data_IF_303814875343
#
_entry.id   IF_303814875343
#
_cell.length_a   1.000
_cell.length_b   1.000
_cell.length_c   1.000
_cell.angle_alpha   90.00
_cell.angle_beta   90.00
_cell.angle_gamma   90.00
#
_symmetry.space_group_name_H-M   'P 1'
#
loop_
_entity.id
_entity.type
_entity.pdbx_description
1 polymer ?
#
# COMPACT_ATOMS: atom_id res chain seq x y z
N UNK A 1 5.53 -11.32 -19.42
CA UNK A 1 5.57 -12.38 -18.47
C UNK A 1 4.81 -13.40 -18.80
N UNK A 2 4.47 -15.24 -19.08
CA UNK A 2 4.06 -15.64 -19.29
C UNK A 2 2.77 -16.23 -18.34
N UNK A 3 1.30 -16.17 -18.86
CA UNK A 3 0.53 -16.29 -18.05
C UNK A 3 0.73 -17.75 -16.52
N UNK A 4 1.53 -18.13 -16.72
CA UNK A 4 1.93 -19.08 -15.75
C UNK A 4 2.93 -19.20 -15.07
N UNK A 5 3.86 -18.24 -15.32
CA UNK A 5 5.34 -18.36 -14.73
C UNK A 5 5.61 -17.52 -13.07
N UNK A 6 4.95 -17.07 -12.73
CA UNK A 6 4.42 -16.25 -11.21
C UNK A 6 4.11 -17.56 -10.35
N UNK A 7 3.05 -18.52 -11.16
CA UNK A 7 2.53 -19.84 -10.24
C UNK A 7 3.61 -20.85 -10.08
N UNK A 8 4.55 -20.54 -10.90
CA UNK A 8 5.64 -21.37 -11.55
C UNK A 8 7.31 -21.12 -10.07
N UNK A 9 6.69 -20.48 -9.50
CA UNK A 9 7.93 -19.07 -8.95
C UNK A 9 9.14 -19.05 -9.65
N UNK A 10 9.11 -18.24 -11.37
CA UNK A 10 9.19 -17.66 -11.55
C UNK A 10 8.92 -16.36 -11.50
N UNK A 11 9.54 -15.20 -11.19
CA UNK A 11 9.51 -13.49 -10.56
C UNK A 11 10.14 -12.33 -11.73
N UNK A 12 10.89 -13.28 -12.74
CA UNK A 12 11.38 -12.11 -13.83
C UNK A 12 9.86 -11.38 -14.49
N UNK A 13 10.62 -10.10 -14.61
CA UNK A 13 9.37 -9.03 -15.59
C UNK A 13 9.96 -9.57 -16.60
N UNK A 14 8.90 -8.96 -17.56
CA UNK A 14 8.74 -8.72 -18.97
C UNK A 14 9.43 -7.22 -18.83
N UNK A 15 10.30 -7.03 -20.62
CA UNK A 15 10.06 -5.37 -20.66
C UNK A 15 9.59 -4.49 -20.57
N UNK A 16 7.96 -4.57 -20.93
CA UNK A 16 6.97 -3.79 -20.69
C UNK A 16 6.86 -3.33 -18.58
N UNK A 17 6.90 -4.02 -18.13
CA UNK A 17 6.70 -4.31 -16.62
C UNK A 17 8.37 -3.51 -16.21
N UNK A 18 9.40 -3.87 -16.63
CA UNK A 18 10.64 -3.52 -16.29
C UNK A 18 10.50 -1.92 -17.02
N UNK A 19 9.88 -1.76 -18.12
CA UNK A 19 9.90 -0.04 -18.84
C UNK A 19 8.75 0.65 -17.54
N UNK A 20 7.15 0.07 -17.31
CA UNK A 20 6.51 0.56 -16.16
C UNK A 20 6.84 1.29 -14.81
N UNK A 21 8.06 0.19 -14.30
CA UNK A 21 8.44 0.30 -13.45
C UNK A 21 9.76 1.68 -13.18
N UNK A 22 10.72 1.87 -14.55
CA UNK A 22 11.35 2.88 -14.46
C UNK A 22 10.58 4.29 -14.55
N UNK A 23 9.87 4.09 -15.53
CA UNK A 23 8.46 5.27 -15.99
C UNK A 23 7.93 5.73 -14.58
N UNK A 24 7.96 5.25 -13.62
CA UNK A 24 6.94 5.63 -12.31
C UNK A 24 8.48 5.93 -11.35
N UNK A 25 9.41 5.36 -11.24
CA UNK A 25 10.87 5.84 -11.13
C UNK A 25 11.55 6.89 -11.07
N UNK A 26 11.48 7.26 -12.30
CA UNK A 26 11.97 8.48 -12.87
C UNK A 26 11.00 9.17 -12.48
N UNK A 27 9.79 9.27 -12.83
CA UNK A 27 8.27 10.23 -12.39
C UNK A 27 8.97 10.90 -10.70
N UNK A 28 9.30 9.73 -10.04
CA UNK A 28 8.82 10.18 -8.56
C UNK A 28 10.53 10.92 -8.20
N UNK A 29 11.64 10.14 -8.80
CA UNK A 29 13.07 10.95 -8.61
C UNK A 29 12.51 12.55 -9.13
N UNK A 30 11.83 12.53 -9.80
CA UNK A 30 12.00 13.92 -10.43
C UNK A 30 10.86 14.92 -9.69
N UNK A 31 9.81 14.55 -9.34
CA UNK A 31 8.54 15.35 -8.92
C UNK A 31 8.48 15.36 -7.70
N UNK A 32 9.24 13.91 -6.73
CA UNK A 32 9.03 13.96 -5.10
C UNK A 32 10.49 13.78 -3.83
N UNK A 33 10.62 15.01 -4.23
CA UNK A 33 11.89 14.64 -3.03
C UNK A 33 11.36 14.65 -1.80
N UNK A 34 12.37 14.18 -0.63
CA UNK A 34 12.28 14.18 0.77
C UNK A 34 11.66 15.61 1.32
N UNK A 35 12.47 17.20 0.37
CA UNK A 35 11.55 18.50 1.01
C UNK A 35 10.22 18.19 0.42
N UNK A 36 9.84 17.71 -0.72
CA UNK A 36 8.51 17.41 -1.19
C UNK A 36 7.30 16.53 0.02
N UNK A 37 8.06 15.53 0.06
CA UNK A 37 7.68 14.19 1.60
C UNK A 37 7.46 15.33 2.45
N UNK A 38 8.31 16.27 3.45
CA UNK A 38 8.23 16.83 4.44
C UNK A 38 7.08 17.69 4.26
N UNK A 39 7.11 18.79 3.23
CA UNK A 39 6.49 20.13 2.84
C UNK A 39 4.66 19.31 3.44
N UNK A 40 4.68 18.12 2.63
CA UNK A 40 2.99 17.77 2.85
C UNK A 40 3.02 16.55 4.21
N UNK A 41 3.62 16.83 5.04
CA UNK A 41 3.50 16.15 6.42
C UNK A 41 2.10 16.61 7.34
N UNK A 42 2.16 18.45 7.21
CA UNK A 42 1.03 18.80 7.62
C UNK A 42 -0.65 18.22 6.99
N UNK A 43 -0.63 17.82 5.44
CA UNK A 43 -1.69 17.75 5.01
C UNK A 43 -1.90 16.04 5.23
N UNK A 44 -0.79 15.33 5.27
CA UNK A 44 -0.42 14.33 4.47
C UNK A 44 -0.85 13.66 2.85
N UNK A 45 -1.17 14.63 2.47
CA UNK A 45 -1.15 14.90 0.96
C UNK A 45 -0.21 16.00 0.26
N UNK A 46 0.15 15.74 -0.78
CA UNK A 46 0.54 16.64 -1.88
C UNK A 46 -0.35 16.71 -3.55
N UNK A 47 -1.05 17.73 -3.27
CA UNK A 47 -2.44 17.86 -4.45
C UNK A 47 -1.85 17.58 -6.00
N UNK A 48 -0.18 18.55 -5.89
CA UNK A 48 0.26 18.61 -7.74
C UNK A 48 1.04 17.87 -7.64
N UNK A 49 1.80 16.98 -7.03
CA UNK A 49 2.36 15.08 -7.06
C UNK A 49 1.11 14.77 -7.16
N UNK A 50 -0.19 14.35 -6.74
CA UNK A 50 -1.63 13.65 -7.07
C UNK A 50 -1.62 14.35 -8.73
N UNK A 51 -1.97 15.08 -8.51
CA UNK A 51 -2.27 15.97 -10.15
C UNK A 51 -1.37 15.21 -11.22
N UNK A 52 -0.37 15.50 -10.98
CA UNK A 52 0.70 14.76 -11.90
C UNK A 52 0.61 13.32 -12.34
N UNK A 53 0.38 12.75 -10.75
CA UNK A 53 0.43 11.11 -11.05
C UNK A 53 -0.71 10.63 -11.88
N UNK A 54 -1.91 11.26 -11.77
CA UNK A 54 -3.16 11.27 -12.74
C UNK A 54 -2.78 11.21 -13.92
N UNK A 55 -1.91 12.35 -14.55
CA UNK A 55 -2.01 12.37 -15.74
C UNK A 55 -0.90 11.70 -16.56
N UNK A 56 -0.01 10.64 -16.08
CA UNK A 56 0.55 9.68 -15.98
C UNK A 56 -0.47 8.35 -16.11
N UNK A 57 -1.76 8.86 -15.93
CA UNK A 57 -2.36 7.74 -16.13
C UNK A 57 -2.35 6.98 -14.69
N UNK A 58 -1.84 7.10 -13.62
CA UNK A 58 -1.87 6.05 -12.46
C UNK A 58 -3.10 5.54 -12.20
N UNK A 59 -4.16 6.41 -12.07
CA UNK A 59 -5.46 5.93 -11.91
C UNK A 59 -6.36 4.96 -12.80
N UNK A 60 -6.17 5.81 -14.30
CA UNK A 60 -7.10 4.96 -15.20
C UNK A 60 -6.39 3.80 -15.33
N UNK A 61 -5.21 3.10 -15.01
CA UNK A 61 -4.41 1.54 -15.74
C UNK A 61 -4.92 0.81 -14.41
N UNK A 62 -5.41 1.16 -13.31
CA UNK A 62 -5.73 0.56 -12.09
C UNK A 62 -7.58 -0.09 -12.29
N UNK A 63 -8.21 0.43 -13.04
CA UNK A 63 -9.72 0.40 -13.31
C UNK A 63 -9.57 -0.87 -15.11
N UNK A 64 -10.98 -1.74 -14.61
CA UNK A 64 -11.01 -2.37 -15.90
C UNK A 64 -11.47 -1.26 -17.33
N UNK A 65 -11.07 -2.15 -18.40
CA UNK A 65 -11.50 -1.56 -19.37
C UNK A 65 -12.84 -1.32 -19.54
N UNK A 66 -13.55 -1.76 -18.98
CA UNK A 66 -15.43 -2.14 -19.14
C UNK A 66 -15.85 -0.55 -18.26
N UNK A 67 -14.67 0.22 -17.30
CA UNK A 67 -15.09 0.99 -16.41
C UNK A 67 -14.10 2.07 -16.61
N UNK A 68 -13.91 1.85 -18.54
CA UNK A 68 -12.95 3.20 -18.90
C UNK A 68 -11.62 3.42 -18.45
N UNK A 69 -10.93 2.52 -18.12
CA UNK A 69 -9.45 2.19 -17.43
C UNK A 69 -8.80 1.43 -18.24
N UNK A 70 -7.46 1.10 -18.10
CA UNK A 70 -6.63 0.52 -18.99
C UNK A 70 -6.73 -0.89 -18.94
N UNK A 71 -7.18 -1.58 -17.66
CA UNK A 71 -6.81 -2.96 -17.38
C UNK A 71 -5.85 -3.49 -16.69
N UNK A 72 -4.83 -2.52 -16.48
CA UNK A 72 -3.63 -3.34 -15.67
C UNK A 72 -3.68 -4.19 -14.53
N UNK A 73 -2.78 -5.34 -14.69
CA UNK A 73 -3.20 -6.50 -13.49
C UNK A 73 -2.99 -5.85 -12.49
N UNK A 74 -2.71 -6.74 -11.49
CA UNK A 74 -2.48 -6.46 -10.07
C UNK A 74 -0.74 -6.70 -10.07
N UNK A 75 0.10 -7.03 -11.14
CA UNK A 75 1.52 -6.97 -10.77
C UNK A 75 2.05 -5.76 -11.57
N UNK A 76 1.18 -5.18 -12.27
CA UNK A 76 1.59 -3.84 -12.47
C UNK A 76 1.60 -2.95 -11.62
N UNK A 77 0.33 -2.84 -10.67
CA UNK A 77 -0.19 -2.31 -10.04
C UNK A 77 0.82 -2.28 -8.93
N UNK A 78 1.36 -3.64 -8.19
CA UNK A 78 2.54 -3.43 -7.46
C UNK A 78 4.04 -2.64 -7.98
N UNK A 79 4.18 -2.67 -9.20
CA UNK A 79 5.30 -2.19 -9.29
C UNK A 79 5.39 -0.29 -9.13
N UNK A 80 4.04 -0.14 -9.71
CA UNK A 80 3.50 1.69 -9.44
C UNK A 80 3.60 1.28 -7.76
N UNK A 81 3.07 0.85 -7.02
CA UNK A 81 3.10 1.13 -5.43
C UNK A 81 4.29 0.72 -4.69
N UNK A 82 5.22 0.19 -5.38
CA UNK A 82 7.00 -0.01 -4.87
C UNK A 82 7.57 1.15 -5.01
N UNK A 83 7.20 2.02 -5.81
CA UNK A 83 7.77 3.33 -6.35
C UNK A 83 7.05 4.29 -5.48
N UNK A 84 5.99 4.82 -5.26
CA UNK A 84 5.27 5.24 -4.35
C UNK A 84 5.76 5.25 -3.05
N UNK A 85 5.96 4.16 -2.81
CA UNK A 85 6.86 3.63 -0.83
C UNK A 85 8.23 3.98 -1.36
N UNK A 86 9.09 3.59 -2.17
CA UNK A 86 10.34 4.05 -2.65
C UNK A 86 10.47 5.82 -2.34
N UNK A 87 9.28 6.18 -2.89
CA UNK A 87 9.62 7.85 -2.68
C UNK A 87 9.02 8.59 -1.71
N UNK A 88 8.14 7.71 -0.73
CA UNK A 88 7.64 8.19 0.85
C UNK A 88 6.25 9.09 0.15
N UNK A 89 6.20 8.90 -1.43
CA UNK A 89 4.65 9.82 -1.80
C UNK A 89 3.60 10.18 -1.27
N UNK A 90 3.58 11.14 -1.08
CA UNK A 90 2.32 11.72 -0.04
C UNK A 90 0.84 12.00 -0.79
N UNK A 91 1.08 10.73 -1.15
CA UNK A 91 -0.57 10.81 -2.55
C UNK A 91 -1.37 9.32 -1.90
N UNK A 92 -2.57 9.17 -1.99
CA UNK A 92 -3.56 8.55 -1.55
C UNK A 92 -3.76 7.35 -2.46
N UNK A 93 -2.96 7.29 -3.41
CA UNK A 93 -2.97 6.44 -4.29
C UNK A 93 -3.75 5.04 -3.82
N UNK A 94 -3.12 4.25 -3.11
CA UNK A 94 -3.24 3.05 -2.74
C UNK A 94 -5.09 3.07 -2.68
N UNK A 95 -4.99 3.99 -1.41
CA UNK A 95 -6.47 4.00 -1.03
C UNK A 95 -7.50 3.99 -1.96
N UNK A 96 -7.36 4.75 -2.75
CA UNK A 96 -7.96 5.36 -3.93
C UNK A 96 -8.19 4.29 -4.89
N UNK A 97 -7.59 3.76 -5.47
CA UNK A 97 -7.25 2.43 -7.05
C UNK A 97 -8.30 1.90 -5.95
N UNK A 98 -8.10 1.47 -4.91
CA UNK A 98 -8.85 -0.27 -4.74
C UNK A 98 -10.20 0.06 -3.86
N UNK A 99 -10.41 1.48 -3.74
CA UNK A 99 -12.00 1.64 -3.78
C UNK A 99 -12.45 1.72 -5.13
N UNK A 100 -11.69 2.77 -6.39
CA UNK A 100 -12.47 2.85 -7.42
C UNK A 100 -12.66 1.62 -8.11
N UNK A 101 -11.80 0.48 -7.92
CA UNK A 101 -11.98 -0.71 -8.02
C UNK A 101 -12.88 -1.97 -7.53
N UNK A 102 -13.30 -1.27 -6.53
CA UNK A 102 -14.05 -2.10 -5.63
C UNK A 102 -16.11 -1.50 -5.85
N UNK A 103 -15.80 -0.46 -6.49
CA UNK A 103 -16.72 -0.21 -6.99
C UNK A 103 -17.14 -0.46 -8.37
N UNK A 104 -15.87 -0.24 -9.76
CA UNK A 104 -16.09 -0.66 -10.63
C UNK A 104 -16.56 -2.16 -10.55
N UNK A 105 -16.57 -3.11 -9.78
CA UNK A 105 -16.54 -4.48 -9.54
C UNK A 105 -17.97 -4.62 -9.07
N UNK A 106 -18.72 -3.50 -8.77
CA UNK A 106 -20.05 -3.67 -7.52
C UNK A 106 -20.70 -2.92 -8.54
N UNK A 107 -20.02 -2.08 -9.95
CA UNK A 107 -20.75 -1.62 -11.18
C UNK A 107 -21.64 -0.17 -10.50
N UNK A 108 -21.14 0.28 -9.54
CA UNK A 108 -21.41 1.61 -8.83
C UNK A 108 -20.63 2.89 -9.54
N UNK A 109 -19.58 3.02 -10.32
CA UNK A 109 -19.18 3.86 -10.99
C UNK A 109 -20.17 4.47 -12.03
N UNK A 110 -21.05 5.39 -11.68
CA UNK A 110 -21.74 6.27 -11.93
C UNK A 110 -21.58 7.85 -12.13
N UNK A 111 -22.06 8.53 -12.42
CA UNK A 111 -21.98 10.04 -12.70
C UNK A 111 -21.68 10.98 -11.48
N UNK A 112 -21.77 10.60 -10.37
CA UNK A 112 -21.42 10.96 -8.88
C UNK A 112 -20.39 10.36 -8.86
N UNK A 113 -19.70 9.64 -9.30
CA UNK A 113 -18.14 8.92 -9.62
C UNK A 113 -17.23 9.31 -10.33
N UNK A 114 -17.94 9.51 -11.69
CA UNK A 114 -17.18 9.67 -12.78
C UNK A 114 -15.46 10.48 -12.35
N UNK A 115 -15.42 11.44 -12.16
CA UNK A 115 -14.17 12.28 -11.63
C UNK A 115 -13.30 10.76 -10.80
N UNK A 116 -13.45 9.72 -10.27
CA UNK A 116 -12.75 8.73 -9.62
C UNK A 116 -11.71 8.46 -10.74
N UNK A 117 -12.02 7.77 -11.85
CA UNK A 117 -11.43 7.57 -12.58
C UNK A 117 -9.77 8.07 -13.38
N UNK A 118 -10.23 9.20 -13.01
CA UNK A 118 -9.16 10.58 -13.75
C UNK A 118 -8.18 10.79 -12.61
N UNK A 119 -8.76 10.64 -11.05
CA UNK A 119 -8.16 11.56 -10.42
C UNK A 119 -8.65 12.33 -9.52
N UNK A 120 -9.95 13.76 -9.68
CA UNK A 120 -10.76 14.54 -10.14
C UNK A 120 -11.34 14.27 -8.56
N UNK A 121 -11.75 13.01 -8.42
CA UNK A 121 -12.35 13.07 -7.10
C UNK A 121 -11.55 11.73 -6.40
N UNK A 122 -11.55 11.99 -5.00
CA UNK A 122 -10.57 10.65 -4.24
C UNK A 122 -12.01 9.76 -3.54
N UNK A 123 -11.41 8.55 -3.52
CA UNK A 123 -12.17 7.97 -3.21
C UNK A 123 -11.51 7.09 -1.53
N UNK A 124 -11.87 7.03 -1.09
CA UNK A 124 -11.13 5.99 0.62
C UNK A 124 -11.66 4.71 0.46
N UNK A 125 -11.05 3.74 1.21
CA UNK A 125 -11.67 2.58 1.77
C UNK A 125 -11.43 2.51 2.98
N UNK A 126 -12.38 2.12 4.12
CA UNK A 126 -12.26 0.91 5.42
C UNK A 126 -11.62 0.39 5.00
N UNK A 127 -9.71 0.29 5.41
CA UNK A 127 -9.36 -0.92 5.15
C UNK A 127 -8.93 -1.94 6.43
N UNK A 128 -10.06 -1.49 7.54
CA UNK A 128 -10.17 -2.33 8.31
C UNK A 128 -10.51 -3.67 8.52
N UNK A 129 -10.28 -4.63 9.10
CA UNK A 129 -10.96 -6.26 9.15
C UNK A 129 -12.47 -6.11 10.37
N UNK A 130 -11.86 -4.96 11.42
CA UNK A 130 -13.46 -5.10 12.24
C UNK A 130 -14.42 -4.00 11.74
N UNK A 131 -15.55 -4.71 12.07
CA UNK A 131 -16.74 -4.12 11.57
C UNK A 131 -17.24 -3.44 13.10
N UNK A 132 -16.58 -2.54 13.24
CA UNK A 132 -16.95 -1.69 14.68
C UNK A 132 -17.88 -0.55 14.28
N UNK A 133 -18.66 -0.72 15.15
CA UNK A 133 -20.36 0.38 15.23
C UNK A 133 -19.29 1.84 15.75
N UNK A 134 -19.97 2.48 14.80
CA UNK A 134 -19.78 4.22 15.26
C UNK A 134 -18.31 4.75 14.52
N UNK A 135 -17.79 5.73 15.15
CA UNK A 135 -16.67 6.32 14.30
C UNK A 135 -15.41 5.34 13.90
N UNK A 136 -14.63 5.39 12.86
CA UNK A 136 -13.82 4.79 12.41
C UNK A 136 -12.60 5.56 11.96
N UNK A 137 -11.42 5.48 12.15
CA UNK A 137 -10.11 5.81 12.13
C UNK A 137 -9.80 5.31 10.35
N UNK A 138 -10.26 6.42 9.29
CA UNK A 138 -10.02 5.72 7.87
C UNK A 138 -8.74 6.31 7.27
N UNK A 139 -8.09 5.93 6.58
CA UNK A 139 -6.66 6.31 5.84
C UNK A 139 -7.86 7.19 4.56
N UNK A 140 -7.04 8.09 4.38
CA UNK A 140 -7.54 9.20 2.77
C UNK A 140 -8.51 9.96 3.64
N UNK A 141 -9.03 10.05 4.81
CA UNK A 141 -10.60 10.15 5.44
C UNK A 141 -10.83 11.68 5.46
N UNK A 142 -9.57 12.62 5.59
CA UNK A 142 -9.87 13.84 5.52
C UNK A 142 -10.00 14.50 4.57
N UNK A 143 -9.67 14.08 3.36
CA UNK A 143 -9.35 14.28 1.98
C UNK A 143 -10.54 13.92 0.69
N UNK A 144 -10.70 12.66 0.98
CA UNK A 144 -11.81 12.07 0.23
C UNK A 144 -12.89 12.65 -0.07
N UNK A 145 -13.65 12.34 -1.06
CA UNK A 145 -15.08 12.65 -1.78
C UNK A 145 -15.90 11.91 -1.35
N UNK A 146 -15.73 10.47 -1.53
CA UNK A 146 -16.14 9.23 -1.70
C UNK A 146 -15.38 8.22 -0.38
N UNK A 147 -16.23 7.75 0.56
CA UNK A 147 -15.62 7.10 1.63
C UNK A 147 -16.50 5.60 1.72
N UNK A 148 -15.80 4.63 1.16
CA UNK A 148 -16.09 3.47 1.13
C UNK A 148 -16.05 2.23 2.41
N UNK A 149 -17.02 1.87 3.08
CA UNK A 149 -16.72 1.46 4.24
C UNK A 149 -18.10 0.00 4.04
N UNK A 150 -17.83 -1.04 5.21
CA UNK A 150 -18.57 -2.12 5.51
C UNK A 150 -19.63 -1.96 6.28
N UNK A 151 -20.96 -1.96 6.47
CA UNK A 151 -21.53 -1.57 7.42
C UNK A 151 -22.79 -3.06 7.56
N UNK A 152 -22.70 -3.85 8.53
CA UNK A 152 -22.90 -5.43 8.25
C UNK A 152 -22.93 -5.92 7.32
N UNK A 153 -23.81 -6.51 6.44
CA UNK A 153 -23.69 -7.13 5.14
C UNK A 153 -23.94 -6.19 3.94
N UNK A 154 -23.77 -5.00 4.00
CA UNK A 154 -23.66 -3.96 3.15
C UNK A 154 -22.66 -3.29 3.40
N UNK A 155 -22.31 -3.17 1.17
CA UNK A 155 -20.94 -1.93 0.91
C UNK A 155 -21.93 -0.58 0.92
N UNK A 156 -21.14 0.34 1.44
CA UNK A 156 -21.87 1.95 1.96
C UNK A 156 -21.32 2.71 1.25
N UNK A 157 -21.46 3.73 0.47
CA UNK A 157 -20.75 4.93 0.18
C UNK A 157 -21.00 6.63 0.73
N UNK A 158 -20.17 6.69 1.58
CA UNK A 158 -20.30 8.01 2.24
C UNK A 158 -19.73 9.06 2.12
N UNK A 159 -20.57 10.40 1.96
CA UNK A 159 -19.61 12.00 1.49
C UNK A 159 -20.63 12.45 2.53
N UNK A 160 -19.39 13.40 2.69
CA UNK A 160 -19.43 14.61 3.54
C UNK A 160 -19.42 16.07 2.79
N UNK A 161 -20.75 17.16 3.03
CA UNK A 161 -20.40 18.70 2.59
C UNK A 161 -19.38 19.00 3.12
N UNK A 162 -18.98 18.92 4.43
CA UNK A 162 -17.66 19.24 5.30
C UNK A 162 -16.66 17.70 5.67
N UNK A 163 -15.74 17.61 5.26
CA UNK A 163 -14.22 16.55 5.21
C UNK A 163 -14.56 17.00 6.70
N UNK A 164 -14.05 15.32 6.84
CA UNK A 164 -13.83 14.86 8.75
C UNK A 164 -12.54 15.75 8.76
N UNK A 165 -12.41 16.05 9.95
CA UNK A 165 -10.70 16.69 10.16
C UNK A 165 -9.69 15.60 10.14
N UNK A 166 -8.50 16.18 10.06
CA UNK A 166 -7.30 15.41 10.18
C UNK A 166 -6.83 14.82 11.29
N UNK A 167 -6.51 13.88 11.95
CA UNK A 167 -5.86 13.28 12.72
C UNK A 167 -4.00 13.40 12.35
N UNK A 168 -3.94 13.69 13.67
CA UNK A 168 -2.43 13.58 13.67
C UNK A 168 -1.73 11.85 13.82
N UNK A 169 -1.10 11.77 13.07
CA UNK A 169 -0.72 10.04 12.99
C UNK A 169 0.50 9.54 12.68
N UNK A 170 1.26 8.90 13.73
CA UNK A 170 2.80 8.54 12.88
C UNK A 170 3.45 8.20 11.38
N UNK A 171 2.11 7.37 10.60
CA UNK A 171 2.68 7.50 9.40
C UNK A 171 2.33 8.54 8.35
N UNK A 172 2.00 9.64 8.77
CA UNK A 172 1.90 11.05 8.42
C UNK A 172 0.64 10.59 7.05
N UNK A 173 -0.20 10.46 7.11
CA UNK A 173 -1.56 10.15 6.26
C UNK A 173 -2.47 10.56 6.86
N UNK A 174 -3.11 11.32 5.40
CA UNK A 174 -4.45 11.85 5.55
C UNK A 174 -5.26 11.36 6.40
N UNK A 175 -5.07 10.86 7.90
CA UNK A 175 -6.33 9.94 7.99
C UNK A 175 -7.73 10.72 9.09
N UNK A 176 -8.58 10.32 9.10
CA UNK A 176 -9.75 11.18 9.79
C UNK A 176 -10.56 10.03 10.71
N UNK A 177 -11.34 10.63 11.52
CA UNK A 177 -12.56 9.89 11.86
C UNK A 177 -13.51 9.99 11.40
N UNK A 178 -14.47 8.67 10.85
CA UNK A 178 -15.42 8.94 10.22
C UNK A 178 -16.61 8.15 10.96
N UNK A 179 -17.91 8.58 11.39
CA UNK A 179 -18.80 8.69 11.85
C UNK A 179 -19.70 8.01 10.77
N UNK A 180 -20.21 6.83 10.15
CA UNK A 180 -21.13 6.69 9.11
C UNK A 180 -22.13 7.41 9.32
N UNK A 181 -22.55 7.37 10.69
CA UNK A 181 -24.23 8.01 11.22
C UNK A 181 -24.08 9.69 10.82
N UNK A 182 -22.78 10.06 10.72
CA UNK A 182 -23.07 11.72 10.34
C UNK A 182 -22.44 12.42 9.28
N UNK A 183 -22.63 11.28 7.71
CA UNK A 183 -22.22 11.34 6.91
C UNK A 183 -23.60 11.95 5.93
N UNK A 184 -23.93 12.71 5.35
CA UNK A 184 -24.55 13.63 4.41
C UNK A 184 -25.12 13.26 3.65
N UNK A 185 -24.70 11.93 3.00
CA UNK A 185 -25.07 11.16 2.03
C UNK A 185 -24.68 9.76 2.47
N UNK A 186 -25.66 8.85 2.53
CA UNK A 186 -25.14 7.36 2.62
C UNK A 186 -25.94 6.43 1.52
N UNK A 187 -25.40 6.01 0.76
CA UNK A 187 -25.98 4.99 -0.55
C UNK A 187 -25.16 3.82 0.34
N UNK A 188 -26.42 2.98 -0.23
CA UNK A 188 -25.48 1.18 -0.02
C UNK A 188 -26.11 1.03 -1.65
N UNK A 189 -24.38 0.68 -2.19
CA UNK A 189 -23.62 0.04 -3.67
C UNK A 189 -24.62 -1.46 -3.49
N UNK A 190 -24.17 -2.24 -2.65
CA UNK A 190 -24.35 -3.34 -2.87
C UNK A 190 -24.81 -4.06 -1.37
N UNK A 191 -26.06 -5.05 -1.29
CA UNK A 191 -25.54 -5.83 0.30
C UNK A 191 -25.78 -7.57 -0.32
N UNK A 192 -25.67 -8.16 0.94
CA UNK A 192 -24.98 -9.74 0.76
C UNK A 192 -23.98 -10.48 0.71
N UNK A 193 -23.83 -11.62 0.37
CA UNK A 193 -22.69 -12.52 0.49
C UNK A 193 -21.23 -11.90 -0.56
N UNK A 194 -22.28 -11.30 -1.61
CA UNK A 194 -21.00 -11.78 -3.19
C UNK A 194 -20.83 -9.55 -2.89
N UNK A 195 -21.79 -9.09 -2.25
CA UNK A 195 -20.71 -7.90 -1.62
C UNK A 195 -20.05 -8.04 -0.93
N UNK A 196 -19.79 -8.48 0.06
CA UNK A 196 -18.66 -8.67 1.05
C UNK A 196 -17.69 -9.58 0.68
N UNK A 197 -17.59 -10.38 -0.42
CA UNK A 197 -16.73 -11.40 -0.77
C UNK A 197 -15.67 -10.10 -2.12
N UNK A 198 -16.64 -9.00 -2.54
CA UNK A 198 -15.66 -7.68 -3.36
C UNK A 198 -15.12 -7.04 -2.27
N UNK A 199 -15.54 -6.64 -0.67
CA UNK A 199 -15.33 -5.78 -0.30
C UNK A 199 -13.83 -6.47 0.52
N UNK A 200 -13.91 -7.85 0.64
CA UNK A 200 -13.07 -8.64 1.24
C UNK A 200 -11.72 -8.58 0.00
N UNK A 201 -12.28 -8.63 -1.30
CA UNK A 201 -10.80 -8.40 -2.33
C UNK A 201 -10.12 -7.34 -2.38
N UNK A 202 -11.08 -6.36 -2.08
CA UNK A 202 -10.67 -4.90 -1.99
C UNK A 202 -9.84 -4.76 -0.93
N UNK A 203 -10.19 -5.47 0.12
CA UNK A 203 -9.44 -5.53 1.68
C UNK A 203 -7.76 -6.06 1.11
N UNK A 204 -7.83 -7.12 0.62
CA UNK A 204 -6.35 -7.67 -0.20
C UNK A 204 -5.66 -7.51 -0.83
N UNK A 205 -6.51 -6.73 -2.49
CA UNK A 205 -6.10 -5.96 -2.76
C UNK A 205 -5.02 -4.81 -2.04
N UNK A 206 -5.39 -3.93 -1.14
CA UNK A 206 -5.12 -2.91 -0.67
C UNK A 206 -4.22 -3.05 0.45
N UNK A 207 -3.85 -4.90 0.90
CA UNK A 207 -2.59 -5.45 1.80
C UNK A 207 -1.92 -5.50 1.17
N UNK A 208 -2.28 -6.26 -0.36
CA UNK A 208 -1.09 -6.69 -1.74
C UNK A 208 -0.64 -5.17 -1.77
N UNK A 209 -1.07 -3.91 -1.94
CA UNK A 209 -0.55 -2.48 -2.64
C UNK A 209 0.32 -2.05 -1.37
N UNK A 210 -0.11 -2.48 -0.15
CA UNK A 210 0.62 -1.22 0.82
C UNK A 210 1.85 -2.23 0.96
N UNK A 211 1.83 -3.54 0.85
CA UNK A 211 3.17 -4.52 1.10
C UNK A 211 4.19 -3.97 0.14
N UNK A 212 3.67 -3.77 -1.05
CA UNK A 212 4.71 -3.81 -2.45
C UNK A 212 4.78 -2.34 -2.08
N UNK A 213 4.10 -1.23 -1.58
CA UNK A 213 5.22 0.07 -1.16
C UNK A 213 6.24 0.07 -0.05
N UNK A 214 5.62 -1.00 1.04
CA UNK A 214 6.67 -1.02 2.38
C UNK A 214 8.05 -2.23 1.43
N UNK A 215 7.98 -2.78 0.34
CA UNK A 215 8.72 -3.53 -0.45
C UNK A 215 10.40 -2.48 -0.72
N UNK A 216 9.54 -1.37 -1.46
CA UNK A 216 10.18 0.01 -2.25
C UNK A 216 10.67 1.08 -0.92
N UNK A 217 9.79 1.38 0.02
CA UNK A 217 10.32 1.81 1.36
C UNK A 217 11.83 1.25 2.18
N UNK A 218 11.62 -0.46 2.09
CA UNK A 218 12.54 -0.71 2.74
C UNK A 218 13.94 -1.04 1.80
N UNK A 219 13.21 -1.17 0.38
CA UNK A 219 15.12 -0.80 -0.24
C UNK A 219 15.76 0.29 -0.09
N UNK A 220 14.68 1.34 -0.32
CA UNK A 220 15.53 2.84 -0.62
C UNK A 220 15.95 3.06 1.24
N UNK A 221 15.43 2.95 2.49
CA UNK A 221 16.01 2.71 3.50
C UNK A 221 17.34 1.88 3.44
N UNK A 222 17.21 0.75 3.01
CA UNK A 222 19.01 -0.31 2.96
C UNK A 222 19.90 0.80 1.86
N UNK A 223 19.36 1.22 1.17
CA UNK A 223 20.23 1.88 -0.02
C UNK A 223 20.88 3.33 0.79
N UNK A 224 19.83 4.27 1.43
CA UNK A 224 20.54 5.29 2.46
C UNK A 224 21.52 4.58 3.64
N UNK A 225 21.29 3.66 4.29
CA UNK A 225 21.90 2.95 5.12
C UNK A 225 23.10 2.40 4.73
N UNK A 226 23.11 1.75 3.58
CA UNK A 226 24.24 1.84 3.11
C UNK A 226 25.20 2.50 2.42
N UNK A 227 24.86 3.78 1.73
CA UNK A 227 25.50 4.79 1.34
C UNK A 227 26.27 5.32 2.38
N UNK A 228 25.49 5.89 3.89
CA UNK A 228 26.14 6.52 4.77
C UNK A 228 27.13 5.27 5.03
N UNK A 229 27.62 4.09 5.54
CA UNK A 229 28.15 3.43 5.86
C UNK A 229 29.70 3.04 4.94
N UNK A 230 29.32 3.57 3.67
CA UNK A 230 30.49 3.54 2.97
C UNK A 230 31.29 4.63 3.01
N UNK A 231 30.64 5.59 3.73
CA UNK A 231 31.51 6.69 3.91
C UNK A 231 31.81 7.50 5.01
N UNK A 232 31.24 6.59 5.70
CA UNK A 232 31.80 6.49 7.81
C UNK A 232 32.60 5.77 7.90
N UNK A 233 33.52 6.38 8.42
CA UNK A 233 34.68 5.62 8.72
C UNK A 233 34.96 5.56 10.40
N UNK A 234 35.38 4.42 10.69
CA UNK A 234 35.67 3.74 12.42
C UNK A 234 36.72 3.21 12.42
N UNK A 235 37.74 3.06 13.40
CA UNK A 235 38.85 2.23 13.67
C UNK A 235 39.77 2.08 12.21
N UNK A 236 40.08 3.22 11.24
CA UNK A 236 40.14 3.17 10.10
C UNK A 236 40.03 2.42 8.74
N UNK A 237 38.90 2.23 8.82
CA UNK A 237 38.11 0.99 7.52
C UNK A 237 36.43 1.87 7.53
N UNK A 238 35.92 1.88 6.24
CA UNK A 238 34.35 2.37 6.40
C UNK A 238 33.95 1.29 7.18
N UNK A 239 32.74 1.82 7.97
CA UNK A 239 31.86 0.94 8.80
C UNK A 239 31.37 0.31 8.00
N UNK A 240 30.93 0.23 6.33
CA UNK A 240 30.30 -0.77 5.68
C UNK A 240 31.25 -2.39 6.23
N UNK A 241 32.49 -2.61 6.17
CA UNK A 241 33.33 -3.56 5.81
C UNK A 241 32.77 -4.46 7.80
N UNK A 242 32.27 -3.92 8.35
CA UNK A 242 32.31 -4.71 9.76
C UNK A 242 31.16 -5.29 9.91
N UNK A 243 31.01 -6.39 10.04
CA UNK A 243 29.96 -7.37 10.19
C UNK A 243 29.15 -7.19 10.75
N UNK A 244 28.86 -6.23 12.10
CA UNK A 244 27.80 -5.45 12.42
C UNK A 244 26.77 -4.45 11.41
N UNK A 245 27.12 -3.84 10.92
CA UNK A 245 26.71 -3.49 9.53
C UNK A 245 26.54 -4.27 8.76
N UNK A 246 27.20 -4.98 8.19
CA UNK A 246 27.13 -5.50 6.47
C UNK A 246 26.24 -6.67 6.69
N UNK A 247 25.87 -7.30 7.62
CA UNK A 247 24.99 -8.54 7.79
C UNK A 247 23.85 -7.54 8.20
N UNK A 248 23.23 -6.90 8.83
CA UNK A 248 21.96 -6.18 9.06
C UNK A 248 21.52 -5.68 7.30
N UNK A 249 22.33 -4.89 6.39
CA UNK A 249 21.93 -4.81 5.16
C UNK A 249 21.93 -6.09 4.76
N UNK A 250 22.42 -6.80 4.53
CA UNK A 250 21.90 -8.34 4.09
C UNK A 250 20.71 -8.71 4.35
N UNK A 251 20.39 -8.75 5.34
CA UNK A 251 19.11 -9.22 5.90
C UNK A 251 17.95 -8.22 5.28
N UNK A 252 18.59 -7.19 5.42
CA UNK A 252 17.18 -5.96 5.03
C UNK A 252 17.34 -6.08 3.02
N UNK A 253 18.26 -6.72 2.41
CA UNK A 253 18.16 -7.03 1.01
C UNK A 253 17.51 -8.57 1.07
N UNK A 254 17.15 -9.32 1.77
CA UNK A 254 16.31 -10.74 1.90
C UNK A 254 15.19 -10.15 2.10
N UNK A 255 15.11 -9.46 2.94
CA UNK A 255 13.39 -9.22 3.59
C UNK A 255 12.99 -8.49 1.77
N UNK A 256 13.49 -7.53 1.30
CA UNK A 256 13.45 -6.73 0.05
C UNK A 256 12.89 -7.81 -1.03
N UNK A 257 13.81 -8.53 -0.85
CA UNK A 257 13.50 -9.32 -2.40
C UNK A 257 12.73 -11.02 -2.04
N UNK A 258 12.65 -11.03 -0.59
CA UNK A 258 11.24 -12.04 -0.06
C UNK A 258 9.90 -11.76 -0.39
N UNK A 259 9.70 -9.87 -0.19
CA UNK A 259 8.53 -9.31 0.05
C UNK A 259 8.26 -9.27 -1.33
N UNK A 260 9.34 -8.67 -2.56
CA UNK A 260 9.25 -8.39 -3.48
C UNK A 260 8.25 -9.80 -4.73
N UNK A 261 9.02 -11.01 -4.01
CA UNK A 261 8.72 -12.05 -4.99
C UNK A 261 7.34 -12.60 -4.16
N UNK A 262 7.06 -12.36 -2.98
CA UNK A 262 5.47 -13.00 -2.53
C UNK A 262 4.41 -12.09 -2.91
N UNK A 263 4.80 -10.68 -3.12
CA UNK A 263 3.98 -9.57 -3.59
C UNK A 263 3.51 -9.73 -4.91
N UNK A 264 4.37 -10.34 -5.64
CA UNK A 264 4.05 -10.33 -6.91
C UNK A 264 3.70 -12.01 -6.80
N UNK A 265 3.80 -12.90 -6.65
CA UNK A 265 3.09 -13.99 -6.18
C UNK A 265 1.05 -13.60 -5.89
N UNK A 266 1.56 -13.08 -4.62
CA UNK A 266 0.09 -12.80 -4.10
C UNK A 266 -1.00 -11.94 -5.68
N UNK A 267 -0.20 -10.93 -6.19
CA UNK A 267 -0.63 -10.53 -7.33
C UNK A 267 -1.42 -11.47 -8.44
N UNK A 268 -0.56 -12.15 -9.10
CA UNK A 268 -1.11 -13.11 -9.90
C UNK A 268 -2.29 -13.70 -9.44
N UNK A 269 -1.98 -14.60 -8.42
CA UNK A 269 -3.28 -15.37 -7.58
C UNK A 269 -4.50 -14.13 -7.36
N UNK A 270 -4.53 -13.35 -7.04
CA UNK A 270 -5.83 -12.41 -7.01
C UNK A 270 -6.05 -12.31 -8.34
N UNK A 271 -5.53 -12.27 -9.67
CA UNK A 271 -5.98 -11.72 -10.23
C UNK A 271 -6.46 -13.11 -11.63
N UNK A 272 -5.61 -14.14 -11.28
CA UNK A 272 -5.98 -15.65 -11.83
C UNK A 272 -6.79 -16.42 -11.27
N UNK A 273 -6.69 -16.32 -9.99
CA UNK A 273 -6.76 -18.08 -9.37
C UNK A 273 -7.15 -17.36 -7.80
N UNK A 274 -8.12 -16.80 -7.68
CA UNK A 274 -8.11 -15.60 -6.33
C UNK A 274 -8.80 -16.90 -5.13
N UNK A 275 -9.10 -18.09 -5.29
CA UNK A 275 -9.77 -19.25 -4.21
C UNK A 275 -8.64 -19.97 -4.26
N UNK A 276 -7.23 -19.77 -4.89
CA UNK A 276 -6.33 -21.04 -4.54
C UNK A 276 -5.84 -20.44 -3.37
N UNK A 277 -5.01 -19.16 -3.39
CA UNK A 277 -4.47 -19.11 -2.24
C UNK A 277 -4.52 -17.74 -1.86
N UNK A 278 -5.64 -18.08 -1.17
CA UNK A 278 -6.36 -16.60 -0.47
C UNK A 278 -5.19 -16.47 0.92
N UNK A 279 -4.71 -16.66 0.82
CA UNK A 279 -3.57 -16.44 2.22
C UNK A 279 -2.12 -15.55 1.77
N UNK A 280 -2.01 -15.72 0.53
CA UNK A 280 -0.53 -14.62 0.03
C UNK A 280 -0.81 -13.61 -0.03
N UNK A 281 -1.66 -12.85 -0.16
CA UNK A 281 -2.10 -11.01 -0.39
C UNK A 281 -1.82 -10.82 1.53
N UNK A 282 -2.90 -11.41 2.25
CA UNK A 282 -2.51 -10.86 3.49
C UNK A 282 -1.00 -11.25 4.04
N UNK A 283 -0.45 -12.76 3.83
CA UNK A 283 0.77 -12.89 4.08
C UNK A 283 2.10 -11.81 3.43
N UNK A 284 2.18 -11.55 2.41
CA UNK A 284 2.72 -10.49 1.83
C UNK A 284 2.73 -9.26 2.38
N UNK A 285 1.21 -8.67 3.30
CA UNK A 285 1.03 -7.38 4.00
C UNK A 285 1.97 -7.76 5.55
N UNK A 286 1.98 -8.80 6.27
CA UNK A 286 2.35 -9.08 7.64
C UNK A 286 3.82 -9.23 7.91
N UNK A 287 4.14 -10.13 6.54
CA UNK A 287 5.29 -10.03 6.26
C UNK A 287 6.37 -8.76 5.97
N UNK A 288 6.09 -7.90 5.14
CA UNK A 288 6.16 -6.47 4.88
C UNK A 288 6.12 -5.47 6.01
N UNK A 289 4.89 -5.80 6.88
CA UNK A 289 4.82 -4.61 7.78
C UNK A 289 5.90 -5.29 9.20
N UNK A 290 6.24 -6.24 9.47
CA UNK A 290 7.28 -6.73 10.56
C UNK A 290 8.75 -6.26 9.76
N UNK A 291 9.11 -6.50 8.60
CA UNK A 291 10.92 -6.01 8.40
C UNK A 291 10.55 -5.01 7.93
N UNK A 292 9.79 -3.84 7.64
CA UNK A 292 9.81 -2.54 6.78
C UNK A 292 10.09 -2.11 8.38
N UNK A 293 9.59 -1.74 9.61
CA UNK A 293 9.59 -1.59 11.18
C UNK A 293 11.15 -2.20 11.55
N UNK A 294 11.62 -3.25 11.06
CA UNK A 294 13.02 -3.57 11.88
C UNK A 294 13.73 -2.82 10.74
N UNK A 295 13.88 -2.73 9.41
CA UNK A 295 14.74 -2.31 8.39
C UNK A 295 15.28 -0.57 8.89
N UNK A 296 13.82 -0.29 8.95
CA UNK A 296 14.04 1.70 8.85
C UNK A 296 14.87 1.75 10.64
N UNK A 297 13.70 0.61 11.58
CA UNK A 297 14.82 0.69 12.93
C UNK A 297 16.80 0.59 12.60
N UNK A 298 16.63 -0.13 11.92
CA UNK A 298 18.71 -0.49 11.87
C UNK A 298 19.12 0.43 10.69
N UNK A 299 18.78 1.03 9.58
CA UNK A 299 19.14 1.94 9.07
C UNK A 299 19.10 3.39 10.18
N UNK A 300 18.40 3.83 11.13
CA UNK A 300 18.58 4.53 11.86
C UNK A 300 19.69 4.84 12.61
N UNK A 301 19.82 3.56 13.64
CA UNK A 301 20.96 2.87 13.46
C UNK A 301 22.24 2.91 13.36
N UNK A 302 22.15 2.30 12.39
CA UNK A 302 23.86 2.42 11.58
C UNK A 302 23.84 3.77 11.22
N UNK A 303 23.26 4.91 11.35
CA UNK A 303 23.77 6.24 10.94
C UNK A 303 23.65 6.80 12.12
N UNK A 304 23.73 6.18 13.48
CA UNK A 304 24.03 6.63 14.73
C UNK A 304 23.07 8.40 15.46
N UNK A 305 23.87 8.93 15.92
CA UNK A 305 23.00 10.39 16.08
C UNK A 305 22.38 10.99 15.22
N UNK A 306 23.28 10.80 14.40
CA UNK A 306 22.84 11.40 12.58
C UNK A 306 20.95 10.98 12.31
N UNK A 307 21.14 9.85 12.59
CA UNK A 307 19.74 8.88 11.90
C UNK A 307 18.77 9.21 13.07
N UNK A 308 18.98 9.56 14.02
CA UNK A 308 17.88 10.39 14.89
C UNK A 308 17.57 11.61 14.65
N UNK A 309 18.09 12.47 14.02
CA UNK A 309 17.77 13.93 13.95
C UNK A 309 16.69 14.20 12.80
N UNK A 310 15.98 15.03 12.89
CA UNK A 310 14.64 15.73 12.09
C UNK A 310 14.72 15.60 10.74
N UNK A 311 16.30 16.22 10.64
CA UNK A 311 16.59 16.63 9.05
C UNK A 311 17.23 14.91 8.60
N UNK A 312 17.18 13.77 8.63
CA UNK A 312 18.25 12.96 8.29
C UNK A 312 16.54 12.23 7.66
N UNK A 313 16.57 11.89 6.47
CA UNK A 313 15.63 10.93 5.40
C UNK A 313 15.28 9.66 6.12
N UNK A 314 16.49 9.18 7.16
CA UNK A 314 15.73 7.63 7.71
C UNK A 314 14.52 7.89 8.75
N UNK A 315 14.72 9.30 9.56
CA UNK A 315 13.82 9.78 10.37
C UNK A 315 12.42 9.21 9.35
N UNK A 316 12.35 9.90 8.46
CA UNK A 316 11.14 10.05 7.79
C UNK A 316 10.60 8.33 7.04
N UNK A 317 11.21 7.83 6.76
CA UNK A 317 11.02 5.78 6.31
C UNK A 317 10.86 5.69 8.02
N UNK A 318 11.38 5.96 8.82
CA UNK A 318 11.10 5.02 10.11
C UNK A 318 9.85 5.27 10.68
N UNK A 319 8.70 6.52 10.32
CA UNK A 319 7.53 6.97 11.04
C UNK A 319 6.42 6.38 9.94
N UNK A 320 7.03 6.27 8.82
CA UNK A 320 6.18 5.60 7.68
C UNK A 320 6.16 4.43 7.58
N UNK A 321 7.39 3.34 8.01
CA UNK A 321 7.43 2.07 8.19
C UNK A 321 6.34 1.54 9.33
N UNK A 322 6.41 2.20 10.45
CA UNK A 322 5.56 2.01 11.82
C UNK A 322 4.43 2.35 11.19
N UNK A 323 3.77 3.40 10.47
CA UNK A 323 2.53 4.34 10.66
C UNK A 323 1.89 3.59 9.70
N UNK A 324 2.16 3.36 8.31
CA UNK A 324 1.49 2.74 6.75
C UNK A 324 0.64 1.71 7.06
N UNK A 325 1.38 0.54 7.74
CA UNK A 325 0.59 -0.28 8.16
C UNK A 325 -0.42 -0.71 9.15
N UNK A 326 -0.38 0.46 9.88
CA UNK A 326 -1.32 0.54 10.99
C UNK A 326 -2.84 1.47 10.51
N UNK A 327 -2.29 1.61 9.09
CA UNK A 327 -3.52 2.21 8.24
C UNK A 327 -5.11 1.40 8.39
N UNK A 328 -4.96 0.37 7.99
CA UNK A 328 -5.46 -1.21 8.00
C UNK A 328 -5.68 -1.71 9.09
N UNK A 329 -5.53 -1.59 10.29
CA UNK A 329 -5.73 -1.84 11.53
C UNK A 329 -4.47 -2.39 12.39
N UNK A 330 -5.00 -3.25 12.80
CA UNK A 330 -3.08 -4.15 13.58
C UNK A 330 -3.05 -5.08 12.27
N UNK A 331 -1.56 -5.76 11.84
CA UNK A 331 -1.00 -6.58 11.48
C UNK A 331 -0.98 -7.58 11.88
N UNK A 332 -0.91 -7.62 13.70
CA UNK A 332 -1.60 -8.94 14.44
C UNK A 332 -3.08 -10.08 14.26
N UNK A 333 -3.93 -9.20 13.81
CA UNK A 333 -5.23 -9.70 13.47
C UNK A 333 -5.19 -9.81 12.07
N UNK A 334 -4.46 -9.40 11.18
CA UNK A 334 -4.07 -9.99 9.55
C UNK A 334 -2.73 -11.20 9.81
N UNK A 335 -2.57 -11.63 10.86
CA UNK A 335 -1.62 -12.64 10.98
C UNK A 335 -2.47 -13.84 11.31
N UNK A 336 -3.35 -13.82 12.27
CA UNK A 336 -4.43 -14.52 12.84
C UNK A 336 -5.38 -15.08 11.90
N UNK A 337 -5.67 -14.00 10.94
CA UNK A 337 -6.58 -15.00 9.97
C UNK A 337 -5.92 -15.33 8.40
N UNK A 338 -4.52 -14.91 8.79
CA UNK A 338 -3.59 -16.10 7.83
C UNK A 338 -3.16 -17.02 8.62
N UNK A 339 -3.61 -17.66 9.86
CA UNK A 339 -3.65 -18.86 10.04
C UNK A 339 -4.95 -19.14 10.38
N UNK A 340 -5.95 -19.08 10.02
CA UNK A 340 -7.12 -19.26 9.89
C UNK A 340 -7.07 -19.57 8.65
N UNK A 341 -7.26 -19.44 7.60
CA UNK A 341 -7.09 -19.39 6.16
C UNK A 341 -6.34 -20.57 6.04
N UNK A 342 -5.33 -21.44 6.52
CA UNK A 342 -3.95 -22.34 6.89
C UNK A 342 -4.83 -23.12 6.96
N UNK A 343 -5.00 -22.99 8.14
CA UNK A 343 -5.85 -24.07 8.84
C UNK A 343 -6.89 -24.71 8.29
N UNK A 344 -8.08 -24.04 7.62
CA UNK A 344 -9.27 -24.60 6.83
C UNK A 344 -8.98 -25.13 5.44
N UNK A 345 -7.85 -24.74 5.11
CA UNK A 345 -7.14 -25.65 3.86
C UNK A 345 -6.67 -26.66 4.55
N UNK A 346 -6.06 -27.00 5.32
CA UNK A 346 -5.43 -28.27 5.50
C UNK A 346 -6.08 -29.02 6.25
N UNK A 347 -7.64 -28.70 6.75
CA UNK A 347 -8.83 -29.46 6.87
C UNK A 347 -9.61 -29.63 5.99
N UNK A 348 -9.72 -29.25 4.58
CA UNK A 348 -10.37 -29.42 3.59
C UNK A 348 -10.33 -31.25 3.50
N UNK A 349 -11.71 -31.99 3.43
CA UNK A 349 -11.66 -32.91 2.39
C UNK A 349 -10.51 -32.86 1.39
N UNK A 350 -9.80 -33.59 0.76
CA UNK A 350 -8.84 -33.65 -0.32
C UNK A 350 -10.14 -34.29 -1.50
N UNK A 351 -9.88 -33.38 -2.82
CA UNK A 351 -10.52 -33.96 -3.71
C UNK A 351 -10.54 -35.78 -3.67
N UNK A 352 -10.88 -36.72 -4.35
CA UNK A 352 -10.76 -37.61 -4.61
C UNK A 352 -9.95 -37.98 -6.07
#
# INVERSE_FOLDING_TARGET
MDRFELRRLDYSLSDDHVALQNAYRQFFKTHCSIETVRAAEPSGFDKSLWERLCAMGATTMALPESCGGDGATLVDLTLVAEEIGRSLAPVPWIDHVCAARLLGRLGALDADTAGLANGEQLAALDARIDCVRGARLIPTGSIADHIIVRDGDQVVRLAFGTRPAKVDNIGRLPMAWVDPAAADSRTVIAEGSDALANYQRALDEWRLLTAAALVGLVEETMTIAAEFAKTRYTLGVPISTLQAISHPLANMAIAVQGGRNLARRAAWFLDNEPDERPELAPSAFVFMAEEAAKAATMAVHIQGGLGVSAEAAATAYLVRARGWPLAGGDPGATALRVAEIVAARENAPQPA
#
